data_IF_064947175065
#
_entry.id   IF_064947175065
#
_cell.length_a   1.000
_cell.length_b   1.000
_cell.length_c   1.000
_cell.angle_alpha   90.00
_cell.angle_beta   90.00
_cell.angle_gamma   90.00
#
_symmetry.space_group_name_H-M   'P 1'
#
loop_
_entity.id
_entity.type
_entity.pdbx_description
1 polymer ?
#
# COMPACT_ATOMS: atom_id res chain seq x y z
N UNK A 1 -38.25 29.70 30.04
CA UNK A 1 -38.44 30.55 28.86
C UNK A 1 -38.55 30.19 27.44
N UNK A 2 -39.33 28.93 27.62
CA UNK A 2 -41.18 28.45 28.10
C UNK A 2 -42.07 29.15 27.15
N UNK A 3 -42.12 28.64 26.38
CA UNK A 3 -43.50 28.63 25.34
C UNK A 3 -43.62 27.74 24.22
N UNK A 4 -44.45 26.70 24.15
CA UNK A 4 -45.79 26.62 24.39
C UNK A 4 -46.52 25.26 23.43
N UNK A 5 -47.51 24.87 24.13
CA UNK A 5 -48.78 24.15 23.71
C UNK A 5 -49.22 23.46 22.24
N UNK A 6 -50.04 22.55 22.14
CA UNK A 6 -50.57 21.47 22.82
C UNK A 6 -51.60 20.96 22.26
N UNK A 7 -52.44 19.59 22.84
CA UNK A 7 -53.51 19.01 22.53
C UNK A 7 -52.99 17.78 20.71
N UNK A 8 -53.79 16.51 21.28
CA UNK A 8 -54.68 16.09 22.02
C UNK A 8 -56.16 15.72 21.69
N UNK A 9 -56.41 14.99 21.09
CA UNK A 9 -58.08 14.64 21.00
C UNK A 9 -58.34 13.02 21.39
N UNK A 10 -59.63 12.87 21.92
CA UNK A 10 -59.74 11.65 22.56
C UNK A 10 -61.05 10.83 22.30
N UNK A 11 -60.71 9.16 22.30
CA UNK A 11 -62.05 8.29 22.22
C UNK A 11 -63.03 8.88 22.03
N UNK A 12 -64.21 8.00 21.09
CA UNK A 12 -65.47 7.86 21.08
C UNK A 12 -65.44 6.14 20.52
N UNK A 13 -66.38 5.08 21.22
CA UNK A 13 -66.99 4.44 20.95
C UNK A 13 -68.36 4.30 21.04
N UNK A 14 -69.02 3.73 19.55
CA UNK A 14 -70.17 2.96 19.77
C UNK A 14 -70.57 1.87 19.08
N UNK A 15 -72.10 1.13 18.96
CA UNK A 15 -71.98 -0.18 18.06
C UNK A 15 -73.43 -0.69 18.57
N UNK A 16 -73.87 -0.62 17.51
CA UNK A 16 -75.54 -1.52 17.32
C UNK A 16 -76.60 -1.80 16.22
N UNK A 17 -76.73 -3.00 15.51
CA UNK A 17 -77.70 -3.38 15.42
C UNK A 17 -78.48 -3.26 14.13
N UNK A 18 -79.79 -3.59 13.12
CA UNK A 18 -80.39 -4.74 13.36
C UNK A 18 -81.45 -4.98 12.38
N UNK A 19 -82.07 -5.63 11.34
CA UNK A 19 -82.27 -7.27 11.56
C UNK A 19 -82.37 -7.72 9.75
N UNK A 20 -82.29 -9.16 9.60
CA UNK A 20 -83.10 -10.00 9.19
C UNK A 20 -83.77 -10.20 8.01
N UNK A 21 -84.38 -11.22 7.62
CA UNK A 21 -85.41 -11.92 6.52
C UNK A 21 -85.01 -11.96 4.92
N UNK A 22 -85.08 -13.23 4.49
CA UNK A 22 -85.31 -14.12 4.31
C UNK A 22 -84.56 -15.18 3.27
N UNK A 23 -84.31 -16.36 2.96
CA UNK A 23 -85.06 -17.93 3.29
C UNK A 23 -85.38 -18.26 2.20
N UNK A 24 -85.42 -19.53 1.97
CA UNK A 24 -86.37 -20.30 1.09
C UNK A 24 -85.77 -20.16 -0.93
N UNK A 25 -85.17 -21.22 -1.56
CA UNK A 25 -85.24 -22.39 -1.85
C UNK A 25 -84.21 -23.40 -2.59
N UNK A 26 -84.50 -24.50 -2.76
CA UNK A 26 -83.56 -25.52 -3.77
C UNK A 26 -84.28 -25.97 -4.98
N UNK A 27 -83.07 -26.51 -5.75
CA UNK A 27 -83.08 -27.31 -6.87
C UNK A 27 -83.71 -27.22 -8.23
N UNK A 28 -83.01 -28.25 -8.88
CA UNK A 28 -82.78 -28.49 -10.27
C UNK A 28 -82.28 -27.50 -11.24
N UNK A 29 -81.56 -27.73 -12.08
CA UNK A 29 -80.94 -27.67 -13.36
C UNK A 29 -80.96 -29.25 -14.60
N UNK A 30 -80.67 -29.43 -15.93
CA UNK A 30 -80.21 -28.04 -16.68
C UNK A 30 -81.37 -28.30 -18.03
N UNK A 31 -81.28 -27.67 -19.07
CA UNK A 31 -82.10 -28.34 -20.60
C UNK A 31 -81.32 -26.54 -21.65
N UNK A 32 -80.17 -28.13 -22.17
CA UNK A 32 -79.84 -26.87 -23.64
C UNK A 32 -80.79 -26.44 -24.87
N UNK A 33 -80.36 -25.91 -25.87
CA UNK A 33 -79.73 -26.35 -26.60
C UNK A 33 -80.06 -25.00 -27.31
N UNK A 34 -78.20 -24.86 -28.36
CA UNK A 34 -77.73 -23.95 -29.27
C UNK A 34 -77.95 -22.66 -29.33
N UNK A 35 -76.82 -22.22 -28.92
CA UNK A 35 -76.21 -20.56 -29.12
C UNK A 35 -75.06 -19.95 -29.92
N UNK A 36 -74.60 -21.17 -30.50
CA UNK A 36 -73.47 -21.35 -31.19
C UNK A 36 -71.98 -20.29 -31.12
N UNK A 37 -70.87 -21.18 -30.63
CA UNK A 37 -69.73 -20.69 -31.33
C UNK A 37 -69.00 -19.17 -31.17
N UNK A 38 -69.11 -19.04 -30.24
CA UNK A 38 -68.23 -17.69 -29.50
C UNK A 38 -66.81 -18.03 -28.94
N UNK A 39 -67.78 -18.63 -27.66
CA UNK A 39 -67.59 -19.38 -26.57
C UNK A 39 -66.10 -20.05 -26.12
N UNK A 40 -66.51 -21.19 -27.05
CA UNK A 40 -65.33 -22.09 -27.24
C UNK A 40 -64.50 -21.51 -28.33
N UNK A 41 -64.29 -20.15 -28.86
CA UNK A 41 -63.56 -19.80 -29.98
C UNK A 41 -62.75 -19.10 -29.38
N UNK A 42 -63.34 -18.14 -28.26
CA UNK A 42 -62.68 -16.90 -27.10
C UNK A 42 -61.73 -17.84 -26.36
N UNK A 43 -62.19 -18.73 -25.79
CA UNK A 43 -61.51 -19.49 -25.00
C UNK A 43 -60.03 -20.48 -25.66
N UNK A 44 -60.34 -21.13 -26.75
CA UNK A 44 -59.88 -21.84 -27.45
C UNK A 44 -58.46 -20.68 -27.66
N UNK A 45 -58.87 -19.28 -28.27
CA UNK A 45 -58.04 -18.33 -28.50
C UNK A 45 -57.46 -17.62 -27.53
N UNK A 46 -57.92 -17.38 -26.28
CA UNK A 46 -57.74 -17.05 -25.05
C UNK A 46 -56.62 -18.26 -24.76
N UNK A 47 -56.85 -19.38 -24.26
CA UNK A 47 -55.97 -20.55 -24.13
C UNK A 47 -54.96 -20.15 -25.19
N UNK A 48 -54.61 -20.66 -26.08
CA UNK A 48 -53.65 -20.68 -27.04
C UNK A 48 -53.01 -19.31 -27.29
N UNK A 49 -53.09 -18.22 -26.71
CA UNK A 49 -52.50 -17.01 -26.66
C UNK A 49 -52.13 -16.92 -25.34
N UNK A 50 -51.91 -17.71 -24.03
CA UNK A 50 -51.66 -17.59 -22.94
C UNK A 50 -50.36 -18.88 -23.23
N UNK A 51 -50.54 -20.04 -24.34
CA UNK A 51 -49.81 -20.74 -24.37
C UNK A 51 -48.84 -20.32 -25.43
N UNK A 52 -48.88 -19.16 -26.11
CA UNK A 52 -47.83 -18.53 -26.63
C UNK A 52 -47.30 -17.66 -26.45
N UNK A 53 -47.98 -17.00 -25.54
CA UNK A 53 -46.88 -16.01 -24.16
C UNK A 53 -46.04 -17.13 -23.12
N UNK A 54 -46.37 -18.32 -22.73
CA UNK A 54 -46.07 -19.15 -21.85
C UNK A 54 -45.07 -19.18 -22.76
N UNK A 55 -44.73 -20.41 -24.25
CA UNK A 55 -43.63 -20.48 -24.88
C UNK A 55 -42.55 -19.85 -25.04
N UNK A 56 -43.17 -18.83 -25.57
CA UNK A 56 -42.33 -17.32 -25.50
C UNK A 56 -41.64 -16.73 -24.20
N UNK A 57 -42.32 -16.72 -23.16
CA UNK A 57 -41.57 -16.43 -21.74
C UNK A 57 -40.59 -17.74 -21.67
N UNK A 58 -40.75 -18.96 -21.61
CA UNK A 58 -40.19 -20.10 -21.56
C UNK A 58 -38.68 -20.26 -22.92
N UNK A 59 -39.00 -19.73 -23.73
CA UNK A 59 -38.07 -19.32 -24.76
C UNK A 59 -36.68 -18.98 -24.30
N UNK A 60 -37.36 -17.30 -24.03
CA UNK A 60 -36.71 -16.27 -23.45
C UNK A 60 -35.75 -16.83 -22.36
N UNK A 61 -36.23 -17.50 -21.20
CA UNK A 61 -35.62 -17.69 -20.27
C UNK A 61 -34.68 -19.01 -20.78
N UNK A 62 -35.01 -20.22 -21.11
CA UNK A 62 -34.16 -20.78 -21.66
C UNK A 62 -32.63 -20.33 -22.18
N UNK A 63 -32.97 -18.95 -23.18
CA UNK A 63 -32.00 -18.73 -23.83
C UNK A 63 -31.00 -17.85 -22.42
N UNK A 64 -32.22 -17.18 -21.99
CA UNK A 64 -31.03 -16.32 -20.59
C UNK A 64 -30.53 -17.34 -19.85
N UNK A 65 -30.94 -18.40 -19.46
CA UNK A 65 -29.86 -19.82 -18.45
C UNK A 65 -28.96 -20.16 -19.50
N UNK A 66 -29.01 -20.49 -20.58
CA UNK A 66 -27.95 -20.77 -21.60
C UNK A 66 -27.01 -19.34 -21.88
N UNK A 67 -26.93 -18.52 -21.56
CA UNK A 67 -26.12 -17.20 -21.12
C UNK A 67 -25.60 -17.78 -19.95
N UNK A 68 -26.03 -17.58 -19.26
CA UNK A 68 -25.53 -17.91 -18.04
C UNK A 68 -25.00 -19.05 -17.49
N UNK A 69 -25.00 -19.88 -18.39
CA UNK A 69 -24.36 -21.04 -18.68
C UNK A 69 -22.87 -20.91 -19.13
N UNK A 70 -23.02 -20.36 -20.60
CA UNK A 70 -21.72 -20.03 -21.46
C UNK A 70 -22.46 -18.92 -22.53
N UNK A 71 -21.82 -17.82 -21.82
CA UNK A 71 -21.99 -15.95 -22.41
C UNK A 71 -21.35 -16.57 -23.80
N UNK A 72 -20.18 -17.25 -24.02
CA UNK A 72 -19.79 -16.91 -25.37
C UNK A 72 -20.38 -17.63 -26.31
N UNK A 73 -21.22 -18.47 -26.49
CA UNK A 73 -22.38 -19.15 -26.95
C UNK A 73 -22.98 -17.97 -27.54
N UNK A 74 -23.27 -16.63 -27.37
CA UNK A 74 -24.19 -15.90 -27.40
C UNK A 74 -24.88 -15.75 -28.57
N UNK A 75 -23.94 -16.26 -29.70
CA UNK A 75 -25.02 -15.43 -31.12
C UNK A 75 -25.62 -16.89 -31.54
N UNK A 76 -25.39 -18.19 -31.55
CA UNK A 76 -25.86 -19.36 -31.46
C UNK A 76 -27.29 -19.01 -30.72
N UNK A 77 -26.84 -18.81 -29.10
CA UNK A 77 -28.21 -18.64 -28.57
C UNK A 77 -29.08 -17.86 -29.48
N UNK A 78 -28.61 -16.73 -29.23
CA UNK A 78 -29.84 -15.83 -30.49
C UNK A 78 -30.12 -16.20 -31.69
N UNK A 79 -29.46 -16.97 -32.43
CA UNK A 79 -29.66 -18.07 -33.71
C UNK A 79 -30.99 -19.21 -33.12
N UNK A 80 -30.72 -19.64 -32.52
CA UNK A 80 -31.42 -20.58 -31.71
C UNK A 80 -33.23 -20.01 -31.10
N UNK A 81 -32.77 -19.29 -30.14
CA UNK A 81 -33.88 -18.24 -29.83
C UNK A 81 -34.65 -18.09 -30.81
N UNK A 82 -34.53 -16.95 -31.77
CA UNK A 82 -34.65 -17.07 -33.02
C UNK A 82 -35.64 -17.53 -33.92
N UNK A 83 -34.91 -18.83 -33.99
CA UNK A 83 -35.60 -20.01 -35.02
C UNK A 83 -36.91 -20.69 -34.13
N UNK A 84 -36.69 -20.85 -32.87
CA UNK A 84 -37.37 -21.21 -31.84
C UNK A 84 -38.81 -20.54 -31.46
N UNK A 85 -38.80 -18.87 -31.37
CA UNK A 85 -39.82 -18.07 -31.49
C UNK A 85 -40.60 -18.68 -32.88
N UNK A 86 -42.07 -19.17 -32.46
CA UNK A 86 -43.05 -19.97 -33.59
C UNK A 86 -43.28 -18.32 -34.46
N UNK A 87 -44.48 -18.85 -35.54
CA UNK A 87 -44.61 -17.41 -36.52
C UNK A 87 -45.93 -16.95 -35.69
N UNK A 88 -46.40 -17.26 -34.85
CA UNK A 88 -47.41 -17.21 -33.85
C UNK A 88 -47.02 -16.46 -32.79
N UNK A 89 -45.81 -16.53 -32.01
CA UNK A 89 -45.24 -15.94 -31.53
C UNK A 89 -45.23 -14.21 -31.76
N UNK A 90 -45.30 -13.11 -30.96
CA UNK A 90 -45.49 -11.82 -31.57
C UNK A 90 -44.15 -11.42 -32.15
N UNK A 91 -44.55 -10.76 -33.04
CA UNK A 91 -43.63 -10.19 -34.99
C UNK A 91 -42.89 -9.40 -34.01
N UNK A 92 -43.00 -8.66 -33.03
CA UNK A 92 -42.56 -7.56 -31.76
C UNK A 92 -41.19 -7.74 -31.61
N UNK A 93 -41.75 -9.22 -30.73
CA UNK A 93 -40.48 -9.78 -29.88
C UNK A 93 -39.62 -10.53 -30.81
N UNK A 94 -39.62 -11.19 -31.63
CA UNK A 94 -38.48 -11.88 -32.93
C UNK A 94 -38.20 -10.70 -33.42
N UNK A 95 -38.61 -9.67 -33.69
CA UNK A 95 -38.21 -7.84 -34.23
C UNK A 95 -36.83 -7.60 -33.01
N UNK A 96 -37.54 -7.68 -32.18
CA UNK A 96 -36.65 -7.34 -30.87
C UNK A 96 -35.12 -7.88 -30.50
N UNK A 97 -35.69 -9.29 -30.71
CA UNK A 97 -34.32 -10.46 -30.17
C UNK A 97 -33.06 -10.23 -31.98
N UNK A 98 -34.13 -10.01 -33.12
CA UNK A 98 -32.91 -10.10 -34.17
C UNK A 98 -32.37 -8.70 -34.31
N UNK A 99 -33.04 -7.50 -33.76
CA UNK A 99 -32.29 -6.29 -33.67
C UNK A 99 -31.65 -6.60 -32.67
N UNK A 100 -31.26 -6.90 -31.25
CA UNK A 100 -30.92 -7.22 -30.70
C UNK A 100 -29.29 -7.89 -31.40
N UNK A 101 -29.77 -9.25 -31.81
CA UNK A 101 -28.82 -9.84 -32.28
C UNK A 101 -27.80 -8.90 -33.26
N UNK A 102 -28.94 -7.83 -34.76
CA UNK A 102 -27.30 -7.28 -35.14
C UNK A 102 -27.14 -6.28 -34.45
N UNK A 103 -27.62 -5.44 -33.52
CA UNK A 103 -26.78 -4.48 -32.97
C UNK A 103 -25.69 -5.22 -31.88
N UNK A 104 -25.73 -6.46 -31.44
CA UNK A 104 -24.79 -7.32 -30.77
C UNK A 104 -23.47 -7.49 -32.05
N UNK A 105 -23.43 -7.86 -33.27
CA UNK A 105 -22.84 -8.06 -34.34
C UNK A 105 -21.82 -7.26 -34.69
N UNK A 106 -22.81 -5.61 -34.70
CA UNK A 106 -22.41 -4.51 -34.76
C UNK A 106 -21.48 -3.77 -33.91
N UNK A 107 -22.09 -4.02 -33.19
CA UNK A 107 -21.11 -3.93 -31.56
C UNK A 107 -19.21 -4.14 -31.55
N UNK A 108 -19.36 -5.77 -32.20
CA UNK A 108 -17.91 -6.10 -32.42
C UNK A 108 -17.13 -5.08 -33.08
N UNK A 109 -17.31 -4.33 -33.86
CA UNK A 109 -16.40 -3.84 -34.93
C UNK A 109 -15.33 -2.44 -33.58
N UNK A 110 -16.45 -1.55 -33.18
CA UNK A 110 -15.41 -0.75 -32.65
C UNK A 110 -15.29 -1.09 -30.60
N UNK A 111 -16.13 -2.02 -30.38
CA UNK A 111 -16.64 -2.41 -28.43
C UNK A 111 -15.20 -3.39 -28.68
N UNK A 112 -13.89 -3.44 -29.06
CA UNK A 112 -13.34 -4.78 -29.27
C UNK A 112 -12.07 -4.98 -27.97
N UNK A 113 -12.40 -3.90 -26.81
CA UNK A 113 -11.47 -3.65 -25.77
C UNK A 113 -12.58 -4.66 -24.53
N UNK A 114 -13.99 -4.97 -24.46
CA UNK A 114 -14.18 -6.23 -23.89
C UNK A 114 -14.21 -7.23 -24.36
N UNK A 115 -13.59 -8.18 -23.14
CA UNK A 115 -13.63 -9.84 -23.63
C UNK A 115 -15.00 -10.44 -24.31
N UNK A 116 -15.12 -11.51 -25.01
CA UNK A 116 -16.47 -12.40 -25.94
C UNK A 116 -17.36 -12.20 -24.67
N UNK A 117 -16.86 -12.23 -23.23
CA UNK A 117 -18.03 -13.54 -22.50
C UNK A 117 -18.93 -11.89 -22.13
N UNK A 118 -18.45 -10.49 -22.25
CA UNK A 118 -19.00 -9.51 -22.34
C UNK A 118 -20.49 -9.06 -23.27
N UNK A 119 -20.42 -9.64 -24.81
CA UNK A 119 -21.47 -9.63 -25.72
C UNK A 119 -22.64 -10.75 -24.68
N UNK A 120 -22.28 -11.77 -24.10
CA UNK A 120 -23.21 -12.71 -23.85
C UNK A 120 -23.63 -12.45 -22.78
N UNK A 121 -23.29 -11.82 -21.85
CA UNK A 121 -23.78 -10.80 -20.45
C UNK A 121 -24.70 -9.97 -20.93
N UNK A 122 -24.39 -9.16 -22.05
CA UNK A 122 -24.97 -7.61 -22.40
C UNK A 122 -26.45 -8.63 -23.43
N UNK A 123 -26.38 -9.17 -24.01
CA UNK A 123 -27.39 -10.13 -24.61
C UNK A 123 -28.06 -10.81 -23.93
N UNK A 124 -28.03 -11.42 -22.70
CA UNK A 124 -29.14 -11.87 -21.89
C UNK A 124 -29.53 -10.82 -20.82
N UNK A 125 -29.14 -9.63 -20.25
CA UNK A 125 -29.56 -7.94 -19.79
C UNK A 125 -30.98 -7.95 -20.81
N UNK A 126 -30.41 -7.58 -22.34
CA UNK A 126 -31.29 -7.58 -22.89
C UNK A 126 -32.67 -8.52 -23.26
N UNK A 127 -32.49 -9.45 -23.24
CA UNK A 127 -32.98 -10.73 -23.20
C UNK A 127 -34.49 -10.55 -21.61
N UNK A 128 -33.39 -10.50 -20.77
CA UNK A 128 -34.22 -10.21 -19.38
C UNK A 128 -35.35 -9.03 -19.39
N UNK A 129 -34.88 -8.25 -19.89
CA UNK A 129 -35.67 -6.36 -20.39
C UNK A 129 -36.86 -6.76 -21.61
N UNK A 130 -36.40 -7.92 -22.31
CA UNK A 130 -37.33 -8.32 -23.48
C UNK A 130 -38.45 -8.61 -22.40
N UNK A 131 -38.23 -10.05 -21.67
CA UNK A 131 -39.04 -10.88 -21.30
C UNK A 131 -40.12 -9.42 -19.82
N UNK A 132 -39.19 -9.06 -19.14
CA UNK A 132 -40.32 -8.32 -18.44
C UNK A 132 -41.05 -7.44 -19.45
N UNK A 133 -40.89 -6.11 -20.14
CA UNK A 133 -41.83 -5.87 -20.87
C UNK A 133 -42.80 -6.96 -21.29
N UNK A 134 -42.91 -7.93 -21.66
CA UNK A 134 -43.74 -8.89 -22.14
C UNK A 134 -44.54 -9.14 -21.14
N UNK A 135 -43.78 -9.45 -20.15
CA UNK A 135 -44.49 -9.70 -18.80
C UNK A 135 -45.56 -8.60 -17.83
N UNK A 136 -45.20 -7.68 -18.44
CA UNK A 136 -45.58 -6.32 -17.63
C UNK A 136 -45.00 -5.91 -16.01
N UNK A 137 -44.06 -6.35 -15.78
CA UNK A 137 -42.68 -6.91 -14.81
C UNK A 137 -41.86 -5.43 -14.69
N UNK A 138 -41.34 -4.81 -13.61
CA UNK A 138 -40.96 -3.93 -13.87
C UNK A 138 -38.85 -3.67 -14.27
N UNK A 139 -39.03 -3.28 -15.49
CA UNK A 139 -37.82 -3.37 -16.22
C UNK A 139 -36.19 -3.47 -15.92
N UNK A 140 -35.59 -4.64 -15.62
CA UNK A 140 -34.83 -4.39 -15.39
C UNK A 140 -33.42 -2.90 -15.57
N UNK A 141 -32.67 -2.66 -14.76
CA UNK A 141 -31.91 -1.28 -14.68
C UNK A 141 -30.90 -1.95 -15.93
N UNK A 142 -30.04 -1.02 -16.57
CA UNK A 142 -29.10 -1.68 -17.20
C UNK A 142 -27.75 -1.39 -16.07
N UNK A 143 -26.78 -2.36 -15.95
CA UNK A 143 -25.55 -2.61 -15.12
C UNK A 143 -24.44 -2.24 -16.36
N UNK A 144 -23.79 -0.51 -15.71
CA UNK A 144 -22.81 -0.29 -16.86
C UNK A 144 -21.55 -0.76 -17.02
N UNK A 145 -21.15 -1.11 -17.80
CA UNK A 145 -19.89 -2.26 -17.61
C UNK A 145 -18.29 -1.39 -18.14
N UNK A 146 -17.63 -2.18 -17.49
CA UNK A 146 -16.41 -1.34 -17.33
C UNK A 146 -15.43 -2.53 -18.02
N UNK A 147 -14.49 -2.26 -18.96
CA UNK A 147 -13.76 -3.07 -19.77
C UNK A 147 -12.15 -2.90 -19.23
N UNK A 148 -11.52 -1.76 -19.75
CA UNK A 148 -10.33 -1.07 -19.16
C UNK A 148 -10.35 0.36 -18.35
N UNK A 149 -9.43 0.60 -17.62
CA UNK A 149 -9.16 1.69 -17.33
C UNK A 149 -7.48 1.98 -16.99
N UNK A 150 -7.44 2.95 -17.74
CA UNK A 150 -5.56 3.84 -17.61
C UNK A 150 -5.89 5.10 -16.80
N UNK A 151 -4.60 4.88 -15.99
CA UNK A 151 -3.94 4.06 -15.93
C UNK A 151 -4.49 2.58 -15.09
N UNK A 152 -4.39 1.61 -15.23
CA UNK A 152 -4.90 0.50 -14.28
C UNK A 152 -4.91 0.39 -12.99
N UNK A 153 -4.24 1.12 -12.38
CA UNK A 153 -3.37 1.61 -10.43
C UNK A 153 -2.84 2.74 -10.55
N UNK A 154 -2.78 3.19 -9.49
CA UNK A 154 -2.86 5.27 -9.51
C UNK A 154 -1.00 4.17 -8.76
N UNK A 155 -0.08 4.54 -9.35
CA UNK A 155 1.41 5.14 -8.62
C UNK A 155 1.45 6.15 -8.20
N UNK A 156 1.16 5.92 -6.63
CA UNK A 156 1.89 7.13 -5.10
C UNK A 156 3.15 7.53 -5.44
N UNK A 157 4.31 6.43 -6.23
CA UNK A 157 5.32 6.81 -6.53
C UNK A 157 5.63 7.63 -7.64
N UNK A 158 5.12 7.66 -8.61
CA UNK A 158 4.48 8.92 -9.85
C UNK A 158 4.61 10.20 -9.06
N UNK A 159 5.27 11.22 -10.09
CA UNK A 159 4.92 12.67 -9.90
C UNK A 159 3.51 13.20 -10.51
N UNK A 160 2.88 14.12 -9.33
CA UNK A 160 1.51 14.39 -9.61
C UNK A 160 1.40 14.60 -11.09
N UNK A 161 2.63 15.39 -11.42
CA UNK A 161 1.63 15.78 -12.95
C UNK A 161 1.58 14.82 -14.00
N UNK A 162 1.97 13.62 -13.55
CA UNK A 162 1.66 12.37 -14.39
C UNK A 162 0.74 11.32 -14.06
N UNK A 163 0.10 12.03 -12.97
CA UNK A 163 -1.14 10.92 -12.33
C UNK A 163 -2.31 12.07 -12.41
N UNK A 164 -2.85 12.98 -13.25
CA UNK A 164 -3.43 13.76 -12.93
C UNK A 164 -5.23 13.29 -12.82
N UNK A 165 -5.18 12.30 -13.60
CA UNK A 165 -6.76 11.20 -13.88
C UNK A 165 -6.59 9.45 -14.12
N UNK A 166 -7.79 8.89 -14.08
CA UNK A 166 -8.15 8.11 -14.42
C UNK A 166 -9.09 7.77 -15.71
N UNK A 167 -8.55 7.22 -16.75
CA UNK A 167 -9.65 7.10 -17.72
C UNK A 167 -10.33 5.85 -18.01
N UNK A 168 -12.23 5.86 -17.83
CA UNK A 168 -13.09 4.55 -17.64
C UNK A 168 -13.42 4.34 -18.54
N UNK A 169 -13.55 2.58 -19.50
CA UNK A 169 -13.65 2.81 -21.10
C UNK A 169 -14.99 1.02 -20.88
N UNK A 170 -15.73 1.83 -21.29
CA UNK A 170 -16.65 1.16 -20.84
C UNK A 170 -18.21 1.26 -21.70
N UNK A 171 -19.29 0.96 -20.98
CA UNK A 171 -21.03 1.01 -21.47
C UNK A 171 -21.68 1.14 -20.47
N UNK A 172 -22.58 2.13 -21.34
CA UNK A 172 -23.82 2.17 -20.28
C UNK A 172 -23.51 3.78 -19.50
N UNK A 173 -22.55 3.98 -19.15
CA UNK A 173 -22.44 4.95 -18.35
C UNK A 173 -23.22 6.42 -18.18
N UNK A 174 -23.65 6.39 -19.00
CA UNK A 174 -24.61 7.73 -19.12
C UNK A 174 -25.79 7.28 -18.45
N UNK A 175 -26.50 6.09 -18.57
CA UNK A 175 -27.71 5.34 -18.39
C UNK A 175 -28.05 5.76 -16.58
N UNK A 176 -27.15 5.87 -16.43
CA UNK A 176 -27.36 5.49 -14.41
C UNK A 176 -26.18 5.68 -13.63
N UNK A 177 -26.08 6.25 -12.32
CA UNK A 177 -25.40 6.80 -11.34
C UNK A 177 -24.76 5.88 -11.06
N UNK A 178 -23.31 5.79 -11.10
CA UNK A 178 -22.10 5.09 -10.96
C UNK A 178 -21.48 6.30 -9.48
N UNK A 179 -21.28 5.86 -8.58
CA UNK A 179 -20.27 6.02 -7.45
C UNK A 179 -18.95 5.72 -7.59
N UNK A 180 -18.43 6.90 -6.71
CA UNK A 180 -16.97 6.21 -6.30
C UNK A 180 -16.50 6.58 -5.12
N UNK A 181 -16.00 5.83 -5.27
CA UNK A 181 -15.38 5.48 -3.31
C UNK A 181 -13.88 5.20 -3.21
N UNK A 182 -13.48 5.86 -2.72
CA UNK A 182 -11.55 6.24 -2.12
C UNK A 182 -11.81 5.88 -0.51
N UNK A 183 -10.79 5.08 -0.35
CA UNK A 183 -10.66 4.22 0.78
C UNK A 183 -9.29 4.13 1.25
N UNK A 184 -8.97 5.00 2.34
CA UNK A 184 -7.87 4.74 3.14
C UNK A 184 -7.83 4.05 3.98
N UNK A 185 -6.16 3.48 5.04
CA UNK A 185 -6.34 3.02 5.79
C UNK A 185 -7.09 2.67 7.36
N UNK A 186 -8.08 3.64 7.19
CA UNK A 186 -8.87 3.87 8.19
C UNK A 186 -10.42 4.85 8.25
N UNK A 187 -10.74 5.01 6.51
CA UNK A 187 -11.88 6.07 6.45
C UNK A 187 -11.96 5.80 5.35
N UNK A 188 -13.62 5.97 4.67
CA UNK A 188 -13.85 5.64 3.40
C UNK A 188 -14.51 7.00 3.14
N UNK A 189 -14.50 7.59 2.14
CA UNK A 189 -14.91 8.82 1.48
C UNK A 189 -15.70 8.62 0.23
N UNK A 190 -16.59 9.22 0.05
CA UNK A 190 -17.30 9.59 -1.47
C UNK A 190 -16.85 10.54 -2.41
N UNK A 191 -16.06 10.15 -3.29
CA UNK A 191 -15.29 11.17 -4.09
C UNK A 191 -16.17 11.46 -5.83
N UNK A 192 -17.36 10.85 -6.10
CA UNK A 192 -18.76 10.62 -7.18
C UNK A 192 -18.46 12.37 -7.78
N UNK A 193 -18.18 13.40 -6.88
CA UNK A 193 -17.84 14.71 -7.51
C UNK A 193 -17.06 14.82 -8.54
N UNK A 194 -15.75 14.02 -8.44
CA UNK A 194 -14.89 14.24 -9.04
C UNK A 194 -14.38 13.55 -10.76
N UNK A 195 -15.72 12.53 -10.75
CA UNK A 195 -16.25 11.53 -11.98
C UNK A 195 -16.64 12.55 -13.01
N UNK A 196 -16.23 12.93 -13.80
CA UNK A 196 -16.99 13.55 -14.95
C UNK A 196 -17.23 11.91 -15.87
N UNK A 197 -18.20 12.87 -16.57
CA UNK A 197 -18.94 11.61 -17.87
C UNK A 197 -18.73 12.30 -19.04
N UNK A 198 -17.97 12.17 -19.79
CA UNK A 198 -17.73 12.31 -21.37
C UNK A 198 -18.63 11.69 -22.44
N UNK A 199 -18.80 10.47 -22.65
CA UNK A 199 -19.94 9.54 -23.68
C UNK A 199 -20.43 8.53 -22.75
N UNK A 200 -21.05 8.00 -23.27
CA UNK A 200 -21.65 6.69 -22.46
C UNK A 200 -20.67 5.70 -22.58
N UNK A 201 -19.53 5.62 -23.55
CA UNK A 201 -18.47 4.99 -23.31
C UNK A 201 -17.55 5.32 -22.70
N UNK A 202 -17.61 6.77 -21.96
CA UNK A 202 -15.76 6.90 -21.76
C UNK A 202 -16.25 7.99 -20.26
N UNK A 203 -15.57 7.86 -19.18
CA UNK A 203 -16.01 8.79 -18.26
C UNK A 203 -14.29 9.06 -17.60
N UNK A 204 -13.85 10.19 -16.86
CA UNK A 204 -12.47 10.63 -16.25
C UNK A 204 -12.68 10.96 -15.10
N UNK A 205 -11.98 10.29 -14.04
CA UNK A 205 -12.01 10.80 -12.45
C UNK A 205 -10.77 11.69 -12.33
N UNK A 206 -11.32 12.64 -11.79
CA UNK A 206 -9.94 13.83 -12.15
C UNK A 206 -9.20 13.43 -10.33
N UNK A 207 -7.83 13.25 -11.11
CA UNK A 207 -6.67 12.86 -9.62
C UNK A 207 -5.92 14.08 -9.75
N UNK A 208 -6.15 15.45 -9.92
CA UNK A 208 -4.97 16.70 -9.86
C UNK A 208 -5.39 17.41 -8.69
N UNK A 209 -4.60 18.32 -8.96
CA UNK A 209 -4.66 19.34 -7.40
C UNK A 209 -6.13 19.90 -6.80
N UNK A 210 -6.86 19.54 -7.68
CA UNK A 210 -8.57 19.97 -7.61
C UNK A 210 -9.60 18.89 -6.86
N UNK A 211 -8.24 17.86 -7.26
CA UNK A 211 -9.51 16.44 -7.44
C UNK A 211 -9.12 15.38 -6.24
N UNK A 212 -9.80 13.93 -6.89
CA UNK A 212 -9.51 12.93 -5.82
C UNK A 212 -8.73 13.04 -4.70
N UNK A 213 -8.82 13.27 -2.84
CA UNK A 213 -7.53 13.46 -2.24
C UNK A 213 -7.04 12.34 -1.91
N UNK A 214 -6.32 12.04 -3.21
CA UNK A 214 -5.39 10.82 -2.67
C UNK A 214 -3.87 11.27 -1.62
N UNK A 215 -3.75 10.32 -0.75
CA UNK A 215 -2.53 10.32 0.29
C UNK A 215 -1.97 9.08 0.58
N UNK A 216 -0.93 9.43 1.50
CA UNK A 216 0.10 8.34 1.74
C UNK A 216 -0.69 7.11 2.55
N UNK A 217 -2.18 7.06 2.86
CA UNK A 217 -3.01 6.24 3.59
C UNK A 217 -3.95 5.63 2.85
N UNK A 218 -4.05 6.39 1.03
CA UNK A 218 -4.89 5.93 0.66
C UNK A 218 -4.57 4.38 -0.30
N UNK A 219 -5.37 3.00 -0.37
CA UNK A 219 -5.56 2.04 -0.36
C UNK A 219 -6.07 1.66 -1.84
N UNK A 220 -6.76 2.39 -2.38
CA UNK A 220 -7.63 2.03 -3.72
C UNK A 220 -9.15 2.73 -3.76
N UNK A 221 -9.48 2.85 -4.48
CA UNK A 221 -10.60 3.37 -5.07
C UNK A 221 -11.46 2.56 -5.84
N UNK A 222 -13.01 2.58 -5.29
CA UNK A 222 -13.98 1.36 -5.48
C UNK A 222 -14.77 2.08 -6.64
N UNK A 223 -15.47 1.42 -7.83
CA UNK A 223 -16.90 2.13 -8.40
C UNK A 223 -17.82 1.38 -7.93
N UNK A 224 -19.16 1.93 -8.09
CA UNK A 224 -20.43 1.40 -7.03
C UNK A 224 -21.33 1.25 -7.95
N UNK A 225 -22.27 0.76 -8.54
CA UNK A 225 -23.18 0.43 -9.01
C UNK A 225 -24.20 -0.28 -8.48
N UNK A 226 -25.69 0.78 -7.91
CA UNK A 226 -26.86 -0.07 -6.93
C UNK A 226 -26.12 -0.45 -5.83
N UNK A 227 -24.93 0.33 -4.95
CA UNK A 227 -24.08 -0.16 -3.59
C UNK A 227 -23.57 -1.62 -3.79
N UNK A 228 -23.71 -2.14 -4.79
CA UNK A 228 -22.26 -3.31 -5.65
C UNK A 228 -21.26 -2.73 -5.87
N UNK A 229 -19.66 -3.28 -5.90
CA UNK A 229 -18.58 -2.70 -6.38
C UNK A 229 -18.27 -3.32 -7.94
N UNK A 230 -18.40 -2.56 -8.26
CA UNK A 230 -18.18 -2.88 -10.25
C UNK A 230 -16.56 -3.04 -10.80
N UNK A 231 -15.79 -2.41 -10.12
CA UNK A 231 -14.75 -1.99 -10.32
C UNK A 231 -13.82 -1.75 -8.76
N UNK A 232 -12.40 -1.73 -8.97
CA UNK A 232 -12.05 -1.32 -7.92
C UNK A 232 -9.82 -1.50 -8.41
N UNK A 233 -10.07 -0.47 -8.45
CA UNK A 233 -8.26 0.38 -8.67
C UNK A 233 -7.41 0.82 -7.51
N UNK A 234 -6.21 0.24 -7.44
CA UNK A 234 -5.44 0.24 -6.59
C UNK A 234 -4.21 1.36 -6.37
N UNK A 235 -4.32 1.70 -5.03
CA UNK A 235 -3.34 2.83 -5.02
C UNK A 235 -2.01 2.35 -4.32
N UNK A 236 -1.26 2.40 -5.55
CA UNK A 236 0.27 1.61 -4.63
C UNK A 236 0.88 3.00 -4.27
N UNK A 237 0.99 2.52 -3.01
CA UNK A 237 2.20 3.39 -1.96
C UNK A 237 3.33 3.12 -2.38
N UNK A 238 4.53 4.56 -2.26
CA UNK A 238 5.55 4.14 -2.94
C UNK A 238 6.81 3.70 -1.75
N UNK A 239 7.04 1.88 -2.22
CA UNK A 239 8.21 1.56 -1.13
C UNK A 239 9.50 2.11 -0.54
N UNK A 240 9.72 1.66 0.37
CA UNK A 240 10.52 2.44 0.84
C UNK A 240 11.54 2.98 0.11
N UNK A 241 11.53 4.62 0.55
CA UNK A 241 12.97 5.34 0.60
C UNK A 241 14.40 5.13 0.42
N UNK A 242 15.45 5.85 0.09
CA UNK A 242 16.67 5.69 0.20
C UNK A 242 16.84 6.27 1.34
N UNK A 243 17.87 5.28 2.28
CA UNK A 243 18.11 6.51 3.82
C UNK A 243 18.70 7.61 3.71
N UNK A 244 18.48 8.92 4.59
CA UNK A 244 19.14 9.71 4.39
C UNK A 244 20.62 9.45 5.17
N UNK A 245 22.15 9.96 4.55
CA UNK A 245 23.35 9.83 5.24
C UNK A 245 23.79 11.03 5.30
N UNK A 246 24.64 11.33 6.49
CA UNK A 246 25.48 12.56 6.84
C UNK A 246 26.63 11.73 7.60
N UNK A 247 27.90 13.18 7.14
CA UNK A 247 28.65 12.82 7.80
C UNK A 247 28.62 13.76 9.59
N UNK A 248 29.76 13.39 10.01
CA UNK A 248 29.20 14.59 11.89
C UNK A 248 31.14 14.04 12.32
N UNK A 249 31.08 15.34 12.42
CA UNK A 249 32.77 15.61 13.13
C UNK A 249 31.80 15.92 14.71
N UNK A 250 33.03 15.02 15.75
CA UNK A 250 32.76 15.08 17.07
C UNK A 250 33.81 15.40 17.64
N UNK A 251 33.90 16.42 18.05
CA UNK A 251 35.34 16.44 19.08
C UNK A 251 34.83 16.57 20.95
N UNK A 252 36.07 15.83 21.02
CA UNK A 252 35.91 16.27 22.85
C UNK A 252 37.03 16.71 23.38
N UNK A 253 36.16 17.80 24.49
CA UNK A 253 37.30 18.68 24.88
C UNK A 253 37.90 18.74 26.38
N UNK A 254 37.80 17.48 26.45
CA UNK A 254 38.55 16.89 27.90
C UNK A 254 39.23 15.71 27.03
N UNK A 255 40.64 15.80 28.10
CA UNK A 255 41.46 14.28 27.90
C UNK A 255 41.35 13.56 28.62
N UNK A 256 41.67 12.61 28.20
CA UNK A 256 41.26 11.13 29.30
C UNK A 256 42.75 10.51 29.53
N UNK A 257 42.63 10.46 31.51
CA UNK A 257 43.91 9.81 31.94
C UNK A 257 43.54 8.37 32.31
N UNK A 258 44.96 7.80 32.34
CA UNK A 258 44.79 6.10 32.55
C UNK A 258 46.08 5.89 33.18
N UNK A 259 45.67 5.23 34.20
CA UNK A 259 46.72 4.78 35.34
C UNK A 259 47.18 2.97 35.32
N UNK A 260 47.71 2.29 34.16
CA UNK A 260 47.21 0.89 34.30
C UNK A 260 47.54 -0.04 35.44
N UNK A 261 47.23 -1.10 36.04
CA UNK A 261 46.95 -1.67 37.42
C UNK A 261 48.24 -2.24 37.05
N UNK A 262 49.35 -2.30 38.25
CA UNK A 262 50.26 -3.43 38.62
C UNK A 262 50.28 -4.82 38.20
N UNK A 263 51.55 -5.59 37.24
CA UNK A 263 50.77 -6.99 37.28
C UNK A 263 52.25 -7.90 37.60
N UNK A 264 53.26 -7.19 37.41
CA UNK A 264 54.70 -7.71 38.29
C UNK A 264 55.31 -7.20 38.69
N UNK A 265 56.11 -7.39 39.81
CA UNK A 265 57.26 -6.63 40.24
C UNK A 265 57.13 -6.42 41.79
N UNK A 266 58.06 -5.29 42.47
CA UNK A 266 57.82 -4.99 43.53
C UNK A 266 57.22 -2.97 43.19
N UNK A 267 56.79 -2.83 41.95
CA UNK A 267 56.16 -1.47 41.62
C UNK A 267 56.76 -0.18 41.59
N UNK A 268 58.36 -0.76 41.62
CA UNK A 268 58.93 0.41 41.70
C UNK A 268 59.91 0.32 40.49
N UNK A 269 60.42 1.66 39.94
CA UNK A 269 60.86 1.68 38.93
C UNK A 269 62.44 1.96 38.95
N UNK A 270 62.58 3.08 39.73
CA UNK A 270 64.47 3.58 40.40
C UNK A 270 65.28 3.89 39.85
N UNK A 271 64.55 4.53 38.30
CA UNK A 271 65.19 4.97 37.29
C UNK A 271 66.11 3.87 36.41
N UNK A 272 65.38 2.71 35.88
CA UNK A 272 65.34 1.90 35.70
C UNK A 272 64.65 1.67 34.02
N UNK A 273 63.86 2.96 33.94
CA UNK A 273 62.97 2.82 32.59
C UNK A 273 61.74 3.37 33.19
N UNK A 274 60.52 3.10 32.71
CA UNK A 274 59.98 2.53 32.58
C UNK A 274 60.13 2.13 30.50
N UNK A 275 60.31 1.06 30.08
CA UNK A 275 60.02 0.63 28.24
C UNK A 275 58.53 1.25 28.13
N UNK A 276 57.90 1.94 27.63
CA UNK A 276 56.32 2.66 27.36
C UNK A 276 55.94 2.17 25.85
N UNK A 277 54.28 1.55 26.29
CA UNK A 277 53.90 1.57 25.11
C UNK A 277 52.36 1.60 25.23
N UNK A 278 51.76 2.37 24.42
CA UNK A 278 50.57 3.19 24.06
C UNK A 278 49.81 2.76 23.07
N UNK A 279 48.36 1.87 22.75
CA UNK A 279 47.45 1.91 21.79
C UNK A 279 46.39 2.52 22.33
N UNK A 280 45.97 3.23 21.24
CA UNK A 280 44.39 3.73 21.54
C UNK A 280 43.36 3.52 20.20
N UNK A 281 42.77 2.59 20.12
CA UNK A 281 41.65 2.39 19.26
C UNK A 281 39.90 2.55 19.20
N UNK A 282 39.62 3.57 17.90
CA UNK A 282 37.91 2.86 17.89
C UNK A 282 37.41 1.87 17.34
N UNK A 283 36.41 1.70 17.46
CA UNK A 283 35.41 0.47 17.01
C UNK A 283 34.05 0.76 17.29
N UNK A 284 33.38 0.14 16.11
CA UNK A 284 31.48 0.70 16.24
C UNK A 284 30.81 -0.70 16.39
N UNK A 285 29.23 -0.60 17.54
CA UNK A 285 28.47 -1.56 17.45
C UNK A 285 27.47 -0.59 15.90
N UNK A 286 27.85 -0.23 15.43
CA UNK A 286 26.56 0.66 15.21
C UNK A 286 25.97 1.67 15.72
N UNK A 287 26.17 1.66 17.00
CA UNK A 287 25.03 2.70 17.80
C UNK A 287 26.38 3.42 18.38
N UNK A 288 26.92 2.74 19.32
CA UNK A 288 28.18 3.79 19.60
C UNK A 288 29.54 3.53 18.87
N UNK A 289 30.36 4.69 19.12
CA UNK A 289 31.89 4.23 19.00
C UNK A 289 32.74 3.99 20.40
N UNK A 290 32.90 3.43 20.45
CA UNK A 290 34.40 2.63 21.67
C UNK A 290 35.59 2.68 21.69
N UNK A 291 35.79 3.81 22.40
CA UNK A 291 37.42 4.03 22.56
C UNK A 291 37.89 2.52 23.25
N UNK A 292 38.94 2.03 23.12
CA UNK A 292 39.47 1.10 23.75
C UNK A 292 41.81 1.51 23.75
N UNK A 293 41.87 2.11 25.18
CA UNK A 293 43.15 2.80 24.96
C UNK A 293 44.23 1.43 26.05
N UNK A 294 44.84 0.36 25.15
CA UNK A 294 45.70 -0.01 26.39
C UNK A 294 46.72 0.63 26.60
N UNK A 295 47.46 0.57 27.38
CA UNK A 295 48.75 1.08 27.78
C UNK A 295 49.65 -0.18 28.56
N UNK A 296 51.15 0.06 28.27
CA UNK A 296 51.91 -1.40 29.17
C UNK A 296 52.98 0.07 29.35
N UNK A 297 53.45 -0.37 30.47
CA UNK A 297 54.75 0.19 31.22
C UNK A 297 55.47 -0.96 31.83
N UNK A 298 57.16 -1.53 31.67
CA UNK A 298 58.08 -2.06 31.70
C UNK A 298 59.25 -1.79 32.11
N UNK A 299 59.82 -2.19 33.30
CA UNK A 299 61.55 -1.58 33.85
C UNK A 299 62.41 -2.35 32.46
N UNK A 300 63.47 -1.65 32.37
CA UNK A 300 64.00 -2.09 31.20
C UNK A 300 65.56 -3.41 31.92
N UNK A 301 65.37 -3.51 33.27
CA UNK A 301 66.14 -4.07 33.72
C UNK A 301 65.56 -5.08 35.04
N UNK A 302 66.41 -5.39 35.82
CA UNK A 302 65.82 -6.09 37.38
C UNK A 302 65.03 -6.92 37.22
N UNK A 303 64.06 -6.62 38.23
CA UNK A 303 62.55 -7.70 38.20
C UNK A 303 62.26 -7.67 37.50
N UNK A 304 61.25 -6.86 36.27
CA UNK A 304 60.88 -6.31 35.55
C UNK A 304 59.32 -6.00 36.02
N UNK A 305 59.79 -5.04 36.69
CA UNK A 305 58.14 -4.21 37.41
C UNK A 305 57.34 -4.33 35.95
N UNK A 306 55.87 -4.16 36.11
CA UNK A 306 55.08 -3.60 34.98
C UNK A 306 54.00 -3.38 35.29
N UNK A 307 53.56 -2.21 34.76
CA UNK A 307 52.08 -1.60 35.05
C UNK A 307 51.52 -2.28 33.55
N UNK A 308 50.32 -3.06 33.51
CA UNK A 308 49.55 -3.34 32.44
C UNK A 308 48.21 -3.33 32.39
N UNK A 309 47.38 -2.62 31.17
CA UNK A 309 46.02 -2.43 31.23
C UNK A 309 45.36 -1.90 30.47
N UNK A 310 43.82 -1.58 30.10
CA UNK A 310 43.00 -1.24 29.48
C UNK A 310 42.05 -0.24 30.24
N UNK A 311 41.83 0.78 29.50
CA UNK A 311 40.37 1.47 29.69
C UNK A 311 39.46 1.61 28.25
N UNK A 312 38.27 0.93 28.81
CA UNK A 312 37.49 0.89 27.61
C UNK A 312 36.08 2.02 27.59
N UNK A 313 36.04 3.15 26.88
CA UNK A 313 34.74 3.72 26.96
C UNK A 313 33.82 4.14 25.95
N UNK A 314 32.59 4.38 26.39
CA UNK A 314 32.12 4.99 25.21
C UNK A 314 32.18 6.12 24.85
N UNK A 315 32.56 6.73 23.72
CA UNK A 315 33.23 8.16 23.71
C UNK A 315 32.25 8.85 22.36
N UNK A 316 31.43 7.94 21.68
CA UNK A 316 30.49 9.17 20.72
C UNK A 316 29.30 7.91 21.02
N UNK A 317 28.16 8.51 20.68
CA UNK A 317 26.01 7.70 20.68
C UNK A 317 25.97 8.29 19.66
N UNK A 318 25.48 7.58 18.84
CA UNK A 318 24.57 8.05 17.49
C UNK A 318 22.91 9.05 17.65
N UNK A 319 22.71 9.87 17.33
CA UNK A 319 21.47 10.57 18.07
C UNK A 319 20.33 9.83 17.23
N UNK A 320 19.36 9.83 18.45
CA UNK A 320 18.20 9.53 17.90
C UNK A 320 17.26 9.09 16.27
N UNK A 321 17.27 8.03 15.96
CA UNK A 321 16.96 7.83 14.55
C UNK A 321 17.96 7.79 13.38
N UNK A 322 19.09 7.65 14.01
CA UNK A 322 20.56 7.20 13.67
C UNK A 322 21.41 6.38 13.65
N UNK A 323 21.92 5.46 13.13
CA UNK A 323 23.01 4.39 13.28
C UNK A 323 24.53 5.19 12.49
N UNK A 324 25.65 4.49 13.08
CA UNK A 324 26.69 4.96 12.52
C UNK A 324 27.07 3.54 11.26
N UNK A 325 27.40 3.90 10.23
CA UNK A 325 27.19 3.39 8.92
C UNK A 325 28.91 3.33 9.16
N UNK A 326 29.58 4.33 9.47
CA UNK A 326 31.35 4.03 9.18
C UNK A 326 32.23 4.76 10.27
N UNK A 327 33.26 4.32 10.42
CA UNK A 327 34.10 5.59 11.23
C UNK A 327 35.01 5.91 9.52
N UNK A 328 35.20 7.45 9.26
CA UNK A 328 35.97 7.86 8.58
C UNK A 328 37.18 8.29 8.70
N UNK A 329 37.60 8.75 9.90
CA UNK A 329 38.75 9.10 10.43
C UNK A 329 39.87 7.59 10.55
N UNK A 330 41.09 7.62 11.05
CA UNK A 330 41.66 6.91 11.46
C UNK A 330 41.29 5.84 12.61
N UNK A 331 41.44 4.32 12.36
CA UNK A 331 40.89 3.92 13.51
C UNK A 331 42.02 3.40 14.94
N UNK A 332 43.26 3.44 14.73
CA UNK A 332 44.31 3.59 15.27
C UNK A 332 45.34 4.59 15.59
N UNK A 333 45.56 4.58 16.62
CA UNK A 333 46.97 5.38 17.55
C UNK A 333 47.75 5.00 18.38
N UNK A 334 49.28 4.83 17.65
CA UNK A 334 49.70 4.34 19.17
C UNK A 334 51.47 5.24 19.19
N UNK A 335 52.00 4.67 20.04
CA UNK A 335 53.12 5.21 20.39
C UNK A 335 54.12 4.42 21.67
N UNK A 336 55.32 4.53 21.23
CA UNK A 336 56.65 3.52 21.85
C UNK A 336 57.29 4.24 22.10
N UNK A 337 58.18 3.86 23.60
CA UNK A 337 59.45 4.76 23.72
C UNK A 337 59.88 4.44 25.03
N UNK A 338 61.76 4.95 25.19
CA UNK A 338 62.01 4.40 26.69
C UNK A 338 62.01 5.04 27.21
N UNK A 339 61.35 5.28 28.37
CA UNK A 339 61.43 6.32 29.43
C UNK A 339 63.36 6.20 30.23
N UNK A 340 63.31 7.92 30.39
CA UNK A 340 64.98 7.83 30.96
C UNK A 340 65.18 8.74 32.10
N UNK A 341 63.88 9.67 32.42
CA UNK A 341 64.14 10.30 33.34
C UNK A 341 62.81 10.54 34.25
N UNK A 342 62.76 11.54 34.94
CA UNK A 342 61.48 11.74 35.68
C UNK A 342 59.82 12.82 35.13
N UNK A 343 60.10 13.17 34.20
CA UNK A 343 59.59 14.26 33.25
C UNK A 343 58.41 13.73 32.62
N UNK A 344 57.35 14.67 32.03
CA UNK A 344 56.29 13.86 31.44
C UNK A 344 56.21 14.28 29.62
N UNK A 345 56.94 12.67 29.32
CA UNK A 345 57.31 12.68 28.17
C UNK A 345 56.06 13.01 27.40
N UNK A 346 55.76 13.56 25.96
CA UNK A 346 55.55 13.92 24.86
C UNK A 346 55.46 13.30 23.52
N UNK A 347 54.29 12.07 23.02
CA UNK A 347 54.35 11.58 22.26
C UNK A 347 53.23 11.60 21.11
N UNK A 348 53.20 12.18 19.44
CA UNK A 348 52.57 12.27 19.00
C UNK A 348 51.39 11.30 18.33
N UNK A 349 50.66 11.38 18.38
CA UNK A 349 49.39 10.01 17.61
C UNK A 349 49.29 10.41 16.37
N UNK A 350 49.67 10.63 15.75
CA UNK A 350 49.55 11.39 14.23
C UNK A 350 47.80 11.83 13.94
N UNK A 351 47.84 12.93 12.86
CA UNK A 351 46.36 14.10 12.56
C UNK A 351 45.44 12.85 12.06
N UNK A 352 45.52 11.65 11.77
CA UNK A 352 44.56 10.89 11.07
C UNK A 352 43.71 9.56 12.28
N UNK A 353 44.56 9.54 13.16
CA UNK A 353 43.84 8.57 14.34
C UNK A 353 43.26 9.13 15.59
N UNK A 354 42.52 8.35 16.66
CA UNK A 354 41.90 8.76 17.61
C UNK A 354 42.65 9.93 18.38
N UNK A 355 44.01 9.94 18.22
CA UNK A 355 44.91 10.35 19.50
C UNK A 355 45.60 11.35 18.75
N UNK A 356 46.02 12.68 18.84
CA UNK A 356 46.46 13.55 18.56
C UNK A 356 47.71 13.61 19.66
N UNK A 357 47.86 13.55 20.94
CA UNK A 357 49.25 13.67 21.74
C UNK A 357 48.29 12.65 23.28
N UNK A 358 49.93 11.51 23.13
CA UNK A 358 50.09 10.58 24.13
C UNK A 358 51.07 11.95 25.52
N UNK A 359 50.57 11.66 26.42
CA UNK A 359 51.43 12.95 27.27
C UNK A 359 51.48 11.43 28.57
N UNK A 360 52.87 11.01 28.67
CA UNK A 360 53.04 9.69 29.58
C UNK A 360 53.33 10.58 30.63
N UNK A 361 53.47 9.68 31.79
CA UNK A 361 53.71 9.68 32.72
C UNK A 361 55.08 8.25 33.55
N UNK A 362 56.23 8.65 33.67
CA UNK A 362 56.90 7.09 33.70
C UNK A 362 57.21 6.89 34.92
N UNK A 363 57.96 7.41 35.66
CA UNK A 363 59.28 7.07 37.14
C UNK A 363 59.23 7.92 37.97
N UNK A 364 58.69 8.11 39.27
CA UNK A 364 58.42 9.30 40.48
C UNK A 364 59.19 8.71 41.43
N UNK A 365 59.54 8.97 42.94
CA UNK A 365 60.08 8.73 44.20
C UNK A 365 58.70 7.94 44.24
N UNK A 366 58.63 6.64 44.52
CA UNK A 366 57.62 5.85 45.43
C UNK A 366 57.15 4.90 44.75
N UNK A 367 55.81 4.14 44.77
CA UNK A 367 54.87 2.88 44.39
C UNK A 367 54.53 3.77 43.20
N UNK A 368 55.39 3.30 42.05
CA UNK A 368 54.95 3.73 40.44
C UNK A 368 53.69 3.03 40.00
N UNK A 369 53.75 1.41 39.53
CA UNK A 369 53.37 1.19 38.93
C UNK A 369 51.88 0.31 39.80
N UNK A 370 51.02 0.99 38.89
CA UNK A 370 49.68 1.30 39.60
C UNK A 370 48.82 2.34 39.97
N UNK A 371 49.86 3.06 40.32
CA UNK A 371 49.87 4.44 41.11
C UNK A 371 49.62 5.72 40.17
N UNK A 372 50.66 5.86 40.28
CA UNK A 372 51.10 6.98 38.99
C UNK A 372 51.09 6.69 37.37
N UNK A 373 52.04 5.85 37.38
CA UNK A 373 52.78 5.59 35.81
C UNK A 373 51.35 5.98 34.71
N UNK A 374 51.36 6.77 33.50
CA UNK A 374 50.17 6.34 32.62
C UNK A 374 49.80 7.23 32.04
N UNK A 375 49.00 7.35 31.67
CA UNK A 375 48.80 8.45 29.77
C UNK A 375 47.76 9.33 30.14
N UNK A 376 47.89 10.62 29.69
CA UNK A 376 46.91 11.74 29.66
C UNK A 376 46.42 11.41 28.23
N UNK A 377 45.89 11.62 27.44
CA UNK A 377 45.17 11.30 26.23
C UNK A 377 44.37 12.83 25.37
N UNK A 378 45.15 13.16 24.11
CA UNK A 378 44.13 14.46 23.41
C UNK A 378 44.04 13.59 22.53
N UNK A 379 42.75 13.93 22.45
CA UNK A 379 42.08 13.02 21.08
C UNK A 379 41.86 14.10 19.89
N UNK A 380 41.95 13.39 18.61
CA UNK A 380 41.27 14.13 17.27
C UNK A 380 39.96 14.41 17.04
N UNK A 381 39.53 15.35 16.50
CA UNK A 381 38.40 15.03 16.19
C UNK A 381 37.85 14.06 15.11
N UNK A 382 37.00 13.07 16.05
CA UNK A 382 36.20 11.10 15.56
C UNK A 382 35.32 12.03 14.35
N UNK A 383 35.36 11.62 12.60
CA UNK A 383 34.40 12.11 11.97
C UNK A 383 33.65 10.51 11.54
N UNK A 384 32.35 10.52 11.63
CA UNK A 384 31.62 9.69 11.11
C UNK A 384 30.48 9.50 10.24
N UNK A 385 30.30 8.37 9.55
CA UNK A 385 29.02 8.67 8.54
C UNK A 385 28.02 7.89 9.36
N UNK A 386 26.93 8.79 9.33
CA UNK A 386 25.56 8.17 9.73
C UNK A 386 24.26 7.92 9.14
N UNK A 387 23.91 7.36 9.20
CA UNK A 387 22.52 6.75 8.54
C UNK A 387 21.39 6.80 9.01
N UNK A 388 20.22 7.49 8.84
CA UNK A 388 18.81 7.00 9.33
C UNK A 388 18.75 5.81 9.11
N UNK A 389 17.40 5.01 10.72
CA UNK A 389 16.83 3.60 10.74
C UNK A 389 15.92 3.37 10.10
N UNK A 390 14.48 4.22 10.33
CA UNK A 390 13.58 3.96 10.01
C UNK A 390 13.00 4.30 8.86
N UNK A 391 12.27 3.36 8.22
CA UNK A 391 11.18 3.87 6.81
C UNK A 391 11.74 3.46 5.89
N UNK A 392 13.59 3.17 5.61
CA UNK A 392 14.06 3.69 5.00
C UNK A 392 14.94 2.02 4.13
N UNK A 393 15.98 2.34 3.28
CA UNK A 393 16.60 1.34 2.76
C UNK A 393 17.94 1.96 2.67
N UNK A 394 19.47 1.40 3.18
CA UNK A 394 20.41 2.12 3.44
C UNK A 394 21.07 2.16 1.88
N UNK A 395 21.75 3.50 1.43
CA UNK A 395 22.13 2.72 -0.15
C UNK A 395 23.02 1.95 -0.14
N UNK A 396 24.13 1.53 0.96
CA UNK A 396 25.03 0.60 0.84
C UNK A 396 24.31 -0.85 0.80
N UNK A 397 23.27 -0.84 1.41
CA UNK A 397 22.46 -2.16 1.36
C UNK A 397 22.02 -2.40 -0.01
N UNK A 398 21.10 -1.18 -0.72
CA UNK A 398 20.68 -1.40 -2.30
C UNK A 398 21.74 -1.80 -2.98
N UNK A 399 23.00 -0.86 -3.07
CA UNK A 399 23.66 -1.34 -3.99
C UNK A 399 24.55 -2.56 -4.23
N UNK A 400 24.52 -3.18 -2.44
CA UNK A 400 25.00 -4.83 -2.29
C UNK A 400 23.86 -6.16 -2.76
N UNK A 401 22.97 -5.58 -2.92
CA UNK A 401 21.97 -6.14 -3.49
C UNK A 401 22.20 -6.05 -4.75
N UNK A 402 22.11 -4.85 -5.74
CA UNK A 402 22.42 -4.77 -6.77
C UNK A 402 23.47 -5.68 -7.48
N UNK A 403 24.71 -5.79 -6.66
CA UNK A 403 25.87 -6.71 -6.58
C UNK A 403 25.83 -7.50 -6.53
N UNK A 404 24.12 -8.78 -6.77
CA UNK A 404 24.57 -9.86 -6.30
C UNK A 404 23.09 -10.18 -6.76
N UNK A 405 22.76 -9.12 -7.70
CA UNK A 405 21.14 -9.72 -8.62
C UNK A 405 19.88 -9.62 -8.18
N UNK A 406 20.23 -9.48 -6.70
CA UNK A 406 19.29 -9.64 -5.64
C UNK A 406 17.99 -8.13 -5.46
N UNK A 407 17.91 -7.48 -6.49
CA UNK A 407 17.04 -6.12 -6.92
C UNK A 407 16.80 -5.99 -8.17
N UNK A 408 15.27 -6.03 -8.10
CA UNK A 408 15.10 -5.65 -9.66
C UNK A 408 15.56 -4.73 -10.39
N UNK A 409 16.17 -4.76 -12.21
CA UNK A 409 16.12 -3.25 -12.67
C UNK A 409 15.47 -2.36 -12.48
N UNK A 410 13.71 -2.43 -12.37
CA UNK A 410 12.91 -1.06 -12.85
C UNK A 410 12.89 -0.82 -10.95
N UNK A 411 13.30 -1.12 -9.73
CA UNK A 411 13.43 -0.83 -8.75
C UNK A 411 14.82 0.16 -8.31
N UNK A 412 15.94 -0.60 -9.21
CA UNK A 412 17.38 -0.04 -9.12
C UNK A 412 17.60 1.20 -9.83
N UNK A 413 17.03 1.58 -10.93
CA UNK A 413 15.84 2.56 -12.23
C UNK A 413 15.80 3.61 -11.05
N UNK A 414 14.66 3.04 -10.01
CA UNK A 414 14.03 4.15 -9.38
C UNK A 414 14.27 4.55 -8.14
N UNK A 415 15.62 3.87 -7.69
CA UNK A 415 16.47 4.20 -6.54
C UNK A 415 17.43 4.95 -6.59
N UNK A 416 18.33 4.77 -8.17
CA UNK A 416 19.50 5.25 -8.79
C UNK A 416 19.94 6.63 -8.20
N UNK A 417 18.03 7.54 -8.56
CA UNK A 417 18.81 9.33 -8.95
C UNK A 417 18.72 9.40 -6.59
N UNK A 418 18.29 9.01 -6.25
CA UNK A 418 18.23 8.95 -4.51
C UNK A 418 19.70 8.82 -4.15
N UNK A 419 20.26 7.85 -4.65
CA UNK A 419 21.41 7.09 -4.46
C UNK A 419 22.51 7.94 -5.20
N UNK A 420 22.53 8.65 -6.15
CA UNK A 420 23.42 9.47 -6.51
C UNK A 420 23.38 10.89 -5.84
N UNK A 421 22.25 11.06 -5.22
CA UNK A 421 22.34 12.66 -4.43
C UNK A 421 23.29 12.02 -3.52
N UNK A 422 23.26 11.11 -2.57
CA UNK A 422 24.37 10.66 -1.82
C UNK A 422 25.46 10.58 -1.85
N UNK A 423 26.36 10.35 -3.00
CA UNK A 423 27.55 10.65 -3.65
C UNK A 423 27.76 11.98 -3.73
N UNK A 424 27.42 13.04 -2.98
CA UNK A 424 27.80 14.40 -3.91
C UNK A 424 27.99 15.49 -2.29
N UNK A 425 29.12 15.07 -1.95
CA UNK A 425 29.98 15.81 -1.24
C UNK A 425 30.71 16.70 -2.38
N UNK A 426 30.11 18.04 -2.46
CA UNK A 426 31.25 18.93 -3.00
C UNK A 426 32.42 19.37 -2.44
N UNK A 427 33.52 19.23 -2.84
CA UNK A 427 35.08 19.88 -2.58
C UNK A 427 34.50 21.28 -1.70
#
# INVERSE_FOLDING_TARGET
MSATTTSSFHCVKTNHRIRKLLLWGMLIAPLLISGCSIGDKIDKATDKVSDIAGDTVATLDGAIDALDRNSSSWQAVLQDTTSKLTKDAQSTVRNEVSDLLNRSVAATGDELRCNMDFIGTRVRQALARIRARLMHQAVPPVEPALCHVVPAAVDMALDPSRRNKLEFFGYDFDTTPIKVTLHDTSRTQDVSAELDRLTHYHMTLNLGANGVPLSKASDKLTLEWQSRPISSIAVIQPATPVCREKTETYARDTYLSFTPPHTRGDKEFAGHGPEVWAKANWSSDGTHVKLRLWMKARETRSDWTTAEGERNETYYTAPPGWRIDSIVSGLESSAHYIDTDHNDDRQGGGPNGPVKEFKFRGDHDGDDAGSYTGVDVTFNPLVVKLVEVANCAPASAVKSLQVKDLIAPTTIKRLQPMMLKLQSPKP
#
